data_IF_175893744695
#
_entry.id   IF_175893744695
#
_cell.length_a   1.000
_cell.length_b   1.000
_cell.length_c   1.000
_cell.angle_alpha   90.00
_cell.angle_beta   90.00
_cell.angle_gamma   90.00
#
_symmetry.space_group_name_H-M   'P 1'
#
loop_
_entity.id
_entity.type
_entity.pdbx_description
1 polymer ?
#
# COMPACT_ATOMS: atom_id res chain seq x y z
N UNK A 1 -25.98 -4.70 1.00
CA UNK A 1 -24.39 -4.61 1.64
C UNK A 1 -23.50 -3.91 0.88
N UNK A 2 -23.20 -2.93 0.57
CA UNK A 2 -22.42 -2.55 -0.11
C UNK A 2 -20.93 -2.66 0.78
N UNK A 3 -20.45 -3.97 0.29
CA UNK A 3 -19.21 -4.85 1.00
C UNK A 3 -18.15 -3.47 0.16
N UNK A 4 -18.55 -2.22 0.79
CA UNK A 4 -17.03 -1.51 0.70
C UNK A 4 -16.17 -2.03 1.44
N UNK A 5 -14.85 -3.17 1.03
CA UNK A 5 -13.58 -3.17 1.65
C UNK A 5 -13.13 -2.04 1.73
N UNK A 6 -12.90 -1.90 3.12
CA UNK A 6 -11.65 -0.53 3.21
C UNK A 6 -10.52 -0.77 2.20
N UNK A 7 -10.55 -0.05 1.28
CA UNK A 7 -8.94 0.01 0.69
C UNK A 7 -7.66 -0.58 1.38
N UNK A 8 -7.86 0.14 2.55
CA UNK A 8 -6.75 -0.10 3.63
C UNK A 8 -6.79 -2.20 4.02
N UNK A 9 -7.88 -2.58 3.65
CA UNK A 9 -8.08 -4.13 3.97
C UNK A 9 -7.13 -4.83 2.92
N UNK A 10 -7.11 -4.16 1.67
CA UNK A 10 -7.03 -5.09 0.40
C UNK A 10 -5.76 -4.58 0.07
N UNK A 11 -4.88 -3.07 0.77
CA UNK A 11 -3.50 -3.31 1.02
C UNK A 11 -3.11 -4.19 1.89
N UNK A 12 -3.35 -4.26 2.84
CA UNK A 12 -2.63 -5.15 3.81
C UNK A 12 -2.64 -6.41 3.43
N UNK A 13 -3.57 -7.39 2.47
CA UNK A 13 -3.44 -8.04 1.84
C UNK A 13 -2.46 -8.20 0.90
N UNK A 14 -2.40 -7.29 -0.16
CA UNK A 14 -0.85 -7.16 -0.93
C UNK A 14 0.33 -7.00 -0.02
N UNK A 15 0.82 -6.07 0.75
CA UNK A 15 1.92 -6.01 1.52
C UNK A 15 2.22 -7.55 2.05
N UNK A 16 1.29 -8.58 2.34
CA UNK A 16 1.73 -9.51 2.94
C UNK A 16 1.68 -10.70 2.10
N UNK A 17 1.40 -10.25 0.87
CA UNK A 17 1.01 -11.63 0.19
C UNK A 17 2.79 -11.18 -0.75
N UNK A 18 3.43 -9.70 -1.21
CA UNK A 18 3.94 -9.50 -2.50
C UNK A 18 5.07 -9.84 -1.30
N UNK A 19 5.41 -9.11 0.26
CA UNK A 19 6.71 -9.32 1.02
C UNK A 19 6.48 -10.60 1.87
N UNK A 20 5.77 -11.86 1.75
CA UNK A 20 5.50 -13.12 2.10
C UNK A 20 5.97 -12.73 4.04
N UNK A 21 5.09 -11.73 4.15
CA UNK A 21 5.17 -11.56 5.99
C UNK A 21 4.53 -12.40 6.57
N UNK A 22 5.38 -12.96 7.93
CA UNK A 22 4.93 -13.74 8.40
C UNK A 22 3.88 -13.16 9.94
N UNK A 23 2.51 -12.24 9.56
CA UNK A 23 2.15 -11.73 10.37
C UNK A 23 0.50 -11.65 9.16
N UNK A 24 -0.46 -11.92 10.00
CA UNK A 24 -1.87 -11.68 9.29
C UNK A 24 -2.53 -10.97 8.92
N UNK A 25 -2.81 -9.80 7.28
CA UNK A 25 -3.26 -9.06 7.07
C UNK A 25 -4.10 -8.30 8.21
N UNK A 26 -5.15 -8.83 8.90
CA UNK A 26 -5.66 -8.29 9.94
C UNK A 26 -5.00 -7.54 11.31
N UNK A 27 -3.68 -7.91 11.07
CA UNK A 27 -2.82 -7.91 12.37
C UNK A 27 -1.88 -6.60 12.12
N UNK A 28 -2.42 -6.14 11.01
CA UNK A 28 -1.54 -4.87 10.64
C UNK A 28 -2.55 -3.67 10.60
N UNK A 29 -2.09 -2.63 11.72
CA UNK A 29 -2.62 -1.59 11.70
C UNK A 29 -2.59 -0.25 10.61
N UNK A 30 -3.64 -0.22 10.46
CA UNK A 30 -4.13 2.00 9.60
C UNK A 30 -2.74 2.16 9.05
N UNK A 31 -2.08 2.33 10.88
CA UNK A 31 -1.05 3.71 11.00
C UNK A 31 0.41 3.23 11.84
N UNK A 32 0.28 1.99 11.64
CA UNK A 32 1.25 1.09 11.97
C UNK A 32 2.36 1.62 11.20
N UNK A 33 3.48 1.82 11.72
CA UNK A 33 4.87 2.07 11.12
C UNK A 33 5.47 0.97 10.34
N UNK A 34 5.08 0.92 9.00
CA UNK A 34 5.46 -0.25 8.20
C UNK A 34 6.84 -0.68 8.35
N UNK A 35 7.93 0.15 7.91
CA UNK A 35 9.24 -0.36 8.33
C UNK A 35 9.90 -0.51 9.39
N UNK A 36 9.53 0.40 10.41
CA UNK A 36 10.08 -0.06 11.89
C UNK A 36 8.92 -1.56 12.64
N UNK A 37 7.43 -1.91 12.59
CA UNK A 37 6.89 -2.67 12.95
C UNK A 37 7.18 -3.93 12.17
N UNK A 38 7.43 -3.54 10.77
CA UNK A 38 7.31 -5.39 10.42
C UNK A 38 8.81 -5.70 9.63
N UNK A 39 9.80 -4.78 10.20
CA UNK A 39 10.92 -4.87 9.31
C UNK A 39 11.14 -4.66 7.67
N UNK A 40 10.32 -3.74 7.10
CA UNK A 40 10.06 -3.24 5.57
C UNK A 40 11.44 -2.41 5.35
N UNK A 41 11.87 -3.10 4.39
CA UNK A 41 13.14 -2.41 3.95
C UNK A 41 12.94 -1.88 2.54
N UNK A 42 13.71 -1.09 1.91
CA UNK A 42 13.18 -0.11 0.83
C UNK A 42 13.09 -0.59 -0.50
N UNK A 43 13.76 -1.81 -0.86
CA UNK A 43 13.55 -2.73 -2.05
C UNK A 43 12.10 -3.66 -1.88
N UNK A 44 11.80 -3.30 -0.43
CA UNK A 44 10.46 -4.42 -0.57
C UNK A 44 9.32 -3.41 -0.74
N UNK A 45 9.59 -1.99 -0.58
CA UNK A 45 8.81 -0.99 -0.73
C UNK A 45 8.60 -1.03 -2.14
N UNK A 46 9.58 -1.36 -3.15
CA UNK A 46 9.31 -1.18 -4.00
C UNK A 46 8.63 -2.28 -5.35
N UNK A 47 8.63 -3.60 -4.48
CA UNK A 47 7.90 -5.15 -4.58
C UNK A 47 6.10 -3.91 -4.50
N UNK A 48 6.39 -3.39 -3.37
CA UNK A 48 4.62 -2.93 -2.74
C UNK A 48 4.21 -1.94 -4.10
N UNK A 49 5.10 -1.24 -4.53
CA UNK A 49 4.80 0.16 -5.49
C UNK A 49 4.38 -1.14 -6.96
N UNK A 50 5.20 -1.86 -7.40
CA UNK A 50 5.05 -2.62 -8.20
C UNK A 50 3.81 -3.60 -8.05
N UNK A 51 3.48 -3.85 -7.11
CA UNK A 51 2.12 -4.36 -6.74
C UNK A 51 0.52 -3.81 -6.80
N UNK A 52 0.93 -2.38 -6.45
CA UNK A 52 -0.04 -1.65 -6.41
C UNK A 52 -0.07 -0.61 -7.83
N UNK A 53 0.60 -0.94 -8.84
CA UNK A 53 0.61 -0.65 -10.33
C UNK A 53 0.06 -1.83 -10.85
N UNK A 54 -0.16 -2.81 -10.96
CA UNK A 54 -0.81 -4.12 -11.03
C UNK A 54 -2.38 -4.44 -10.84
N UNK A 55 -2.21 -3.93 -9.10
CA UNK A 55 -3.51 -3.99 -8.63
C UNK A 55 -4.98 -3.27 -9.44
N UNK A 56 -4.05 -1.87 -9.28
CA UNK A 56 -5.05 -0.44 -9.28
C UNK A 56 -5.00 0.08 -10.16
N UNK A 57 -3.96 -0.15 -11.45
CA UNK A 57 -4.02 0.25 -12.89
C UNK A 57 -3.27 1.42 -12.69
N UNK A 58 -3.00 1.87 -11.61
CA UNK A 58 -2.28 3.41 -11.26
C UNK A 58 -0.21 3.54 -11.72
N UNK A 59 0.10 4.70 -11.80
CA UNK A 59 1.58 4.62 -12.21
C UNK A 59 2.42 5.35 -10.98
N UNK A 60 3.34 5.63 -10.63
CA UNK A 60 4.02 5.93 -9.64
C UNK A 60 5.44 6.27 -10.32
N UNK A 61 5.18 7.34 -10.93
CA UNK A 61 6.55 8.03 -11.23
C UNK A 61 7.49 8.26 -10.09
N UNK A 62 8.49 8.18 -10.79
CA UNK A 62 10.10 8.23 -9.63
C UNK A 62 10.30 9.52 -8.33
N UNK A 63 10.01 10.29 -9.21
CA UNK A 63 9.38 11.81 -8.47
C UNK A 63 8.32 11.92 -6.90
N UNK A 64 7.08 11.04 -7.66
CA UNK A 64 6.31 10.66 -6.35
C UNK A 64 6.63 9.66 -5.52
N UNK A 65 7.40 8.98 -5.72
CA UNK A 65 8.71 7.78 -4.38
C UNK A 65 8.65 8.72 -3.31
N UNK A 66 8.37 8.56 -1.92
CA UNK A 66 8.55 8.89 -1.16
C UNK A 66 8.55 7.88 0.50
N UNK A 67 9.46 7.54 0.65
CA UNK A 67 9.26 6.75 1.99
C UNK A 67 8.46 7.62 3.21
N UNK A 68 8.00 8.65 3.02
CA UNK A 68 6.56 9.49 3.86
C UNK A 68 5.18 8.25 3.46
N UNK A 69 5.13 8.27 2.32
CA UNK A 69 4.08 7.72 1.46
C UNK A 69 3.84 6.49 1.81
N UNK A 70 4.97 5.24 2.78
CA UNK A 70 4.79 3.85 2.63
C UNK A 70 5.25 3.95 4.02
N UNK A 71 4.80 5.53 5.05
CA UNK A 71 5.31 5.17 6.40
C UNK A 71 4.09 3.77 6.63
N UNK A 72 2.42 4.06 6.56
CA UNK A 72 1.42 3.49 6.97
C UNK A 72 0.62 2.98 5.69
N UNK A 73 0.37 1.93 6.33
CA UNK A 73 -1.33 1.62 5.02
C UNK A 73 -2.25 2.76 4.67
N UNK A 74 -2.48 3.66 5.63
CA UNK A 74 -3.48 4.71 5.10
C UNK A 74 -2.79 5.72 4.26
N UNK A 75 -1.70 6.19 4.49
CA UNK A 75 -0.78 7.24 3.55
C UNK A 75 -0.97 6.39 2.02
N UNK A 76 -0.53 5.41 2.26
CA UNK A 76 -0.64 4.31 1.03
C UNK A 76 -2.65 4.37 0.34
N UNK A 77 -3.09 4.18 1.00
CA UNK A 77 -4.43 4.19 0.96
C UNK A 77 -4.81 5.63 -0.22
N UNK A 78 -4.36 6.70 0.78
CA UNK A 78 -5.17 7.70 0.46
C UNK A 78 -3.87 8.22 -0.94
N UNK A 79 -2.56 7.90 -1.11
CA UNK A 79 -1.90 7.49 -2.65
C UNK A 79 -3.09 7.46 -3.97
N UNK A 80 -3.29 5.97 -3.59
CA UNK A 80 -3.77 5.22 -4.35
C UNK A 80 -5.28 5.77 -4.95
N UNK A 81 -6.57 6.26 -3.79
CA UNK A 81 -7.46 7.33 -4.16
C UNK A 81 -7.24 8.41 -5.03
N UNK A 82 -5.77 9.09 -5.03
CA UNK A 82 -5.44 10.17 -5.34
C UNK A 82 -5.30 9.92 -6.92
N UNK A 83 -4.64 8.72 -7.34
CA UNK A 83 -3.85 8.00 -8.52
C UNK A 83 -5.45 8.30 -9.19
N UNK A 84 -6.45 7.15 -8.69
CA UNK A 84 -7.62 6.66 -9.08
C UNK A 84 -8.30 7.83 -9.48
N UNK A 85 -8.33 8.64 -8.96
CA UNK A 85 -9.25 10.00 -8.92
C UNK A 85 -8.79 10.88 -9.87
N UNK A 86 -7.64 11.09 -10.39
CA UNK A 86 -6.59 11.82 -11.60
C UNK A 86 -6.79 10.83 -13.06
N UNK A 87 -6.74 9.79 -12.60
CA UNK A 87 -6.88 8.35 -14.02
C UNK A 87 -8.72 8.81 -14.89
N UNK A 88 -9.32 9.14 -13.86
CA UNK A 88 -10.76 9.37 -13.93
C UNK A 88 -11.32 10.54 -14.86
N UNK A 89 -10.21 11.90 -14.78
CA UNK A 89 -10.47 13.05 -15.46
C UNK A 89 -9.81 13.29 -16.41
#
# INVERSE_FOLDING_TARGET
MSQDHPLEEELKQLIVERLFLKVAPEDIGDEDPLMDTYGIDSVQLFEIVVGLEETYGITMEDEEFDLALFANVKSIADFVRQKQAASEG
#
